data_IF_233023375232
#
_entry.id   IF_233023375232
#
_cell.length_a   1.000
_cell.length_b   1.000
_cell.length_c   1.000
_cell.angle_alpha   90.00
_cell.angle_beta   90.00
_cell.angle_gamma   90.00
#
_symmetry.space_group_name_H-M   'P 1'
#
loop_
_entity.id
_entity.type
_entity.pdbx_description
1 polymer ?
#
# COMPACT_ATOMS: atom_id res chain seq x y z
N UNK A 1 10.84 -10.03 -0.78
CA UNK A 1 10.78 -11.48 -0.23
C UNK A 1 9.37 -11.85 -1.15
N UNK A 2 9.09 -12.96 -1.00
CA UNK A 2 7.61 -13.33 -1.75
C UNK A 2 6.35 -12.78 -0.73
N UNK A 3 6.18 -12.82 0.39
CA UNK A 3 5.19 -12.20 1.17
C UNK A 3 5.36 -10.87 0.56
N UNK A 4 6.42 -9.73 0.35
CA UNK A 4 6.26 -8.52 0.30
C UNK A 4 6.09 -8.18 -1.53
N UNK A 5 6.47 -9.04 -2.28
CA UNK A 5 5.94 -9.01 -3.27
C UNK A 5 4.32 -9.19 -3.64
N UNK A 6 3.70 -10.37 -3.11
CA UNK A 6 2.41 -10.44 -3.75
C UNK A 6 1.43 -8.84 -3.82
N UNK A 7 2.02 -7.86 -2.54
CA UNK A 7 1.48 -6.57 -2.67
C UNK A 7 1.42 -5.78 -3.59
N UNK A 8 2.92 -6.09 -4.12
CA UNK A 8 3.27 -5.31 -5.73
C UNK A 8 2.39 -6.20 -6.67
N UNK A 9 2.01 -7.07 -6.74
CA UNK A 9 1.19 -7.53 -7.91
C UNK A 9 0.31 -7.50 -7.67
N UNK A 10 -0.73 -7.50 -6.54
CA UNK A 10 -2.13 -6.84 -6.48
C UNK A 10 -1.93 -5.34 -6.95
N UNK A 11 -1.28 -4.38 -6.83
CA UNK A 11 -1.64 -3.43 -6.41
C UNK A 11 -1.11 -2.91 -8.36
N UNK A 12 -0.42 -3.62 -8.53
CA UNK A 12 -0.34 -3.68 -10.42
C UNK A 12 -1.53 -3.91 -10.95
N UNK A 13 -2.40 -4.97 -10.51
CA UNK A 13 -3.20 -5.38 -10.97
C UNK A 13 -4.79 -4.83 -10.56
N UNK A 14 -4.98 -4.23 -9.73
CA UNK A 14 -5.77 -3.21 -8.90
C UNK A 14 -5.66 -1.87 -10.30
N UNK A 15 -4.35 -1.61 -10.34
CA UNK A 15 -4.44 -0.52 -10.94
C UNK A 15 -3.83 -0.65 -12.34
N UNK A 16 -4.50 -1.35 -13.45
CA UNK A 16 -3.49 -1.41 -14.73
C UNK A 16 -3.04 -0.06 -15.35
N UNK A 17 -1.94 -0.17 -15.96
CA UNK A 17 -1.94 1.18 -16.95
C UNK A 17 -1.74 2.39 -16.40
N UNK A 18 -2.02 2.71 -14.86
CA UNK A 18 -1.85 4.04 -14.20
C UNK A 18 -0.75 3.67 -13.35
N UNK A 19 -0.36 5.07 -12.97
CA UNK A 19 0.63 5.34 -12.24
C UNK A 19 0.27 4.75 -10.80
N UNK A 20 -0.55 4.51 -10.33
CA UNK A 20 -1.14 4.18 -8.83
C UNK A 20 -0.25 2.48 -9.03
N UNK A 21 -0.19 2.08 -10.30
CA UNK A 21 -0.15 0.32 -10.17
C UNK A 21 1.49 0.33 -10.32
N UNK A 22 1.91 1.17 -10.37
CA UNK A 22 3.96 0.92 -10.83
C UNK A 22 4.15 0.86 -9.13
N UNK A 23 5.46 -0.30 -9.19
CA UNK A 23 5.91 -0.50 -7.75
C UNK A 23 6.40 0.67 -7.17
N UNK A 24 6.53 1.00 -6.47
CA UNK A 24 7.58 2.23 -5.68
C UNK A 24 9.11 1.73 -6.14
N UNK A 25 9.44 0.62 -6.11
CA UNK A 25 11.26 -0.13 -6.57
C UNK A 25 11.01 0.29 -7.92
N UNK A 26 10.46 0.54 -8.79
CA UNK A 26 10.62 0.59 -10.59
C UNK A 26 11.04 -1.01 -10.77
N UNK A 27 11.11 -0.76 -11.50
CA UNK A 27 11.35 -2.49 -12.55
C UNK A 27 13.08 -2.38 -12.78
N UNK A 28 13.89 -3.21 -12.47
CA UNK A 28 15.15 -3.45 -12.47
C UNK A 28 16.10 -3.04 -13.67
N UNK A 29 15.26 -3.04 -15.14
CA UNK A 29 15.49 -2.37 -16.56
C UNK A 29 15.55 -0.94 -16.47
N UNK A 30 14.12 -0.45 -15.90
CA UNK A 30 14.31 0.98 -15.94
C UNK A 30 15.23 1.58 -15.01
N UNK A 31 16.09 1.35 -13.94
CA UNK A 31 16.55 1.55 -12.55
C UNK A 31 17.85 1.54 -13.22
N UNK A 32 18.22 0.17 -13.86
CA UNK A 32 19.77 0.21 -14.43
C UNK A 32 20.10 1.18 -15.54
N UNK A 33 18.86 1.72 -16.27
CA UNK A 33 19.39 2.14 -17.67
C UNK A 33 18.72 4.16 -17.07
N UNK A 34 18.64 4.19 -15.86
CA UNK A 34 18.03 5.90 -15.70
C UNK A 34 19.49 6.58 -15.76
N UNK A 35 19.28 7.22 -16.87
CA UNK A 35 20.07 8.55 -16.60
C UNK A 35 20.33 9.86 -15.61
N UNK A 36 21.20 10.51 -15.41
CA UNK A 36 21.59 11.52 -14.27
C UNK A 36 20.31 12.80 -15.05
N UNK A 37 20.18 12.79 -16.60
CA UNK A 37 19.35 13.70 -17.22
C UNK A 37 17.96 13.76 -16.30
N UNK A 38 17.39 12.79 -16.72
CA UNK A 38 16.00 11.97 -16.01
C UNK A 38 15.70 12.20 -15.22
N UNK A 39 16.67 11.90 -13.90
CA UNK A 39 16.89 12.31 -12.21
C UNK A 39 16.77 13.71 -12.08
N UNK A 40 17.36 14.46 -13.05
CA UNK A 40 17.55 16.10 -12.66
C UNK A 40 15.91 16.16 -13.06
N UNK A 41 15.45 15.72 -14.24
CA UNK A 41 14.02 16.55 -15.25
C UNK A 41 13.04 15.98 -13.94
N UNK A 42 12.81 15.12 -13.44
CA UNK A 42 11.86 14.38 -12.43
C UNK A 42 11.78 15.51 -11.53
N UNK A 43 13.40 15.76 -11.04
CA UNK A 43 13.48 16.69 -9.92
C UNK A 43 13.12 18.51 -9.98
N UNK A 44 13.78 18.75 -11.00
CA UNK A 44 12.77 20.40 -12.08
C UNK A 44 11.74 20.16 -11.93
N UNK A 45 10.61 18.96 -12.72
CA UNK A 45 9.19 18.57 -12.45
C UNK A 45 8.38 19.12 -11.60
N UNK A 46 9.05 18.02 -10.45
CA UNK A 46 8.05 17.60 -9.21
C UNK A 46 8.78 18.66 -8.06
N UNK A 47 9.76 19.31 -7.10
CA UNK A 47 10.31 19.32 -6.17
C UNK A 47 9.91 20.93 -6.75
N UNK A 48 8.95 21.57 -6.27
CA UNK A 48 8.11 22.68 -6.36
C UNK A 48 7.98 23.41 -4.76
N UNK A 49 8.74 24.29 -4.07
CA UNK A 49 8.62 24.98 -3.17
C UNK A 49 7.86 25.33 -2.73
N UNK A 50 6.57 25.48 -3.19
CA UNK A 50 5.45 25.98 -2.73
C UNK A 50 5.13 24.55 -2.48
N UNK A 51 4.88 23.46 -2.55
CA UNK A 51 4.45 21.78 -2.36
C UNK A 51 5.73 21.47 -0.81
N UNK A 52 7.14 22.08 -0.60
CA UNK A 52 7.61 21.04 0.15
C UNK A 52 7.69 21.84 1.94
N UNK A 53 7.65 20.92 2.65
CA UNK A 53 7.33 21.16 4.22
C UNK A 53 8.47 21.13 4.18
N UNK A 54 9.62 21.41 5.48
CA UNK A 54 10.52 21.32 6.11
C UNK A 54 10.19 21.10 7.32
N UNK A 55 10.40 20.18 8.30
CA UNK A 55 10.61 20.24 9.16
C UNK A 55 11.74 19.46 10.23
N UNK A 56 12.35 19.94 11.09
CA UNK A 56 13.45 19.04 11.90
C UNK A 56 12.73 19.63 13.02
N UNK A 57 13.39 18.08 13.94
CA UNK A 57 13.19 18.36 15.67
C UNK A 57 14.31 17.71 16.29
N UNK A 58 14.53 18.77 17.70
CA UNK A 58 16.13 18.26 18.55
C UNK A 58 16.41 19.72 18.93
N UNK A 59 18.06 20.02 18.94
CA UNK A 59 18.53 20.97 19.59
C UNK A 59 18.61 21.99 18.26
N UNK A 60 17.62 22.62 18.35
CA UNK A 60 18.19 23.14 16.81
C UNK A 60 17.29 24.87 17.55
N UNK A 61 18.19 25.50 16.58
CA UNK A 61 17.87 27.52 16.74
C UNK A 61 17.08 27.66 15.36
N UNK A 62 15.50 27.93 15.58
CA UNK A 62 14.89 28.09 14.58
C UNK A 62 15.17 28.82 13.60
N UNK A 63 15.72 30.43 13.59
CA UNK A 63 16.13 31.25 13.17
C UNK A 63 17.19 30.84 12.29
N UNK A 64 18.44 30.31 13.07
CA UNK A 64 19.35 29.55 11.72
C UNK A 64 18.89 28.65 11.05
N UNK A 65 17.98 27.94 11.30
CA UNK A 65 17.64 26.53 10.65
C UNK A 65 16.78 27.64 9.18
N UNK A 66 15.76 28.16 9.43
CA UNK A 66 15.00 28.95 8.38
C UNK A 66 16.31 29.45 7.38
N UNK A 67 17.53 30.38 8.10
CA UNK A 67 18.71 30.91 7.24
C UNK A 67 19.28 29.85 6.49
N UNK A 68 19.67 29.12 6.86
CA UNK A 68 19.91 27.69 5.88
C UNK A 68 19.28 27.52 5.29
N UNK A 69 18.20 26.96 5.12
CA UNK A 69 17.35 26.27 4.62
C UNK A 69 17.11 27.44 3.28
N UNK A 70 16.57 28.40 3.78
CA UNK A 70 16.39 29.62 2.52
C UNK A 70 17.46 29.75 1.52
N UNK A 71 19.13 29.52 1.94
CA UNK A 71 20.00 29.77 1.13
C UNK A 71 19.74 28.32 0.12
N UNK A 72 19.82 27.17 1.34
CA UNK A 72 20.13 25.66 0.24
C UNK A 72 19.02 25.63 -0.93
N UNK A 73 17.73 26.60 -0.75
CA UNK A 73 16.75 26.12 -1.62
C UNK A 73 16.14 27.24 -2.39
N UNK A 74 16.99 28.42 -2.19
CA UNK A 74 17.27 29.76 -2.98
C UNK A 74 17.14 29.22 -4.68
N UNK A 75 17.98 28.19 -5.12
CA UNK A 75 17.80 27.96 -6.48
C UNK A 75 16.44 26.90 -7.11
N UNK A 76 15.93 26.29 -5.98
CA UNK A 76 14.83 25.48 -6.53
C UNK A 76 13.67 25.69 -7.43
N UNK A 77 13.97 24.82 -8.99
CA UNK A 77 12.26 25.32 -9.62
C UNK A 77 11.48 25.82 -9.14
N UNK A 78 10.52 26.72 -9.85
CA UNK A 78 9.16 27.05 -9.69
C UNK A 78 8.63 25.71 -10.70
N UNK A 79 8.39 24.58 -9.98
CA UNK A 79 7.62 23.27 -10.98
C UNK A 79 6.10 24.02 -11.73
N UNK A 80 5.86 23.20 -12.05
CA UNK A 80 3.94 23.27 -12.79
C UNK A 80 3.51 22.53 -12.26
N UNK A 81 2.09 23.11 -11.41
CA UNK A 81 1.39 21.92 -11.26
C UNK A 81 1.20 20.96 -11.99
N UNK A 82 1.07 19.39 -11.53
CA UNK A 82 0.70 18.31 -12.59
C UNK A 82 -0.42 18.19 -11.72
N UNK A 83 -1.25 18.08 -12.96
CA UNK A 83 -3.13 17.67 -13.24
C UNK A 83 -2.36 16.20 -12.43
N UNK A 84 -3.19 15.55 -11.45
CA UNK A 84 -3.03 14.10 -10.86
C UNK A 84 -4.37 13.29 -11.71
N UNK A 85 -3.98 12.25 -12.83
CA UNK A 85 -4.92 11.50 -13.31
C UNK A 85 -5.85 10.91 -12.08
N UNK A 86 -6.89 10.71 -11.75
CA UNK A 86 -7.69 9.80 -10.67
C UNK A 86 -7.57 7.94 -10.99
N UNK A 87 -7.13 7.38 -9.75
CA UNK A 87 -6.72 6.63 -9.92
C UNK A 87 -8.13 5.85 -9.77
N UNK A 88 -8.30 4.83 -10.92
CA UNK A 88 -9.84 3.74 -10.89
C UNK A 88 -9.24 2.11 -10.39
N UNK A 89 -9.45 1.52 -9.46
CA UNK A 89 -9.54 0.23 -8.95
C UNK A 89 -10.23 -0.43 -9.44
N UNK A 90 -9.58 -1.72 -10.52
CA UNK A 90 -10.12 -2.38 -11.52
C UNK A 90 -9.83 -4.15 -10.19
N UNK A 91 -10.96 -4.48 -10.43
CA UNK A 91 -10.92 -6.24 -10.35
C UNK A 91 -9.53 -6.75 -11.04
N UNK A 92 -8.77 -7.69 -10.43
CA UNK A 92 -8.11 -9.08 -10.96
C UNK A 92 -7.69 -9.91 -10.67
N UNK A 93 -7.14 -10.62 -11.46
CA UNK A 93 -5.97 -12.12 -10.81
C UNK A 93 -5.13 -12.05 -11.39
N UNK A 94 -3.84 -12.43 -10.02
CA UNK A 94 -2.67 -12.79 -10.16
C UNK A 94 -2.69 -13.76 -9.59
N UNK A 95 -1.60 -15.11 -10.30
CA UNK A 95 -1.10 -16.72 -9.98
C UNK A 95 0.26 -16.47 -10.03
N UNK A 96 1.00 -17.20 -9.48
CA UNK A 96 2.39 -17.43 -9.75
C UNK A 96 2.83 -18.32 -9.01
N UNK A 97 3.44 -19.36 -9.80
CA UNK A 97 4.14 -20.63 -9.28
C UNK A 97 5.48 -20.82 -8.78
N UNK A 98 5.52 -20.83 -7.54
CA UNK A 98 6.83 -21.05 -7.23
C UNK A 98 7.23 -21.71 -5.59
N UNK A 99 8.38 -22.63 -6.01
CA UNK A 99 8.52 -23.88 -4.83
C UNK A 99 8.92 -22.66 -3.50
N UNK A 100 8.28 -22.67 -2.58
CA UNK A 100 7.95 -22.06 -1.28
C UNK A 100 7.66 -22.85 -0.57
N UNK A 101 7.80 -22.71 0.73
CA UNK A 101 7.74 -23.36 2.09
C UNK A 101 6.18 -23.00 2.61
N UNK A 102 5.90 -21.64 1.77
CA UNK A 102 4.35 -21.61 1.81
C UNK A 102 3.50 -20.59 0.44
N UNK A 103 2.29 -21.28 0.92
CA UNK A 103 1.55 -20.27 -0.23
C UNK A 103 0.93 -18.97 0.37
N UNK A 104 1.20 -18.19 -0.41
CA UNK A 104 0.74 -16.54 -0.11
C UNK A 104 -0.55 -16.03 -0.99
N UNK A 105 -1.70 -15.46 -0.01
CA UNK A 105 -2.70 -15.56 -0.54
C UNK A 105 -3.20 -13.64 -0.49
N UNK A 106 -3.62 -13.10 -0.99
CA UNK A 106 -3.90 -11.82 -0.78
C UNK A 106 -5.56 -11.95 -1.67
N UNK A 107 -6.44 -11.09 -0.92
CA UNK A 107 -7.74 -10.99 -1.34
C UNK A 107 -7.75 -9.43 -1.00
N UNK A 108 -7.94 -8.88 -2.28
CA UNK A 108 -7.94 -7.37 -2.27
C UNK A 108 -9.36 -6.49 -2.79
N UNK A 109 -10.28 -5.59 -2.53
CA UNK A 109 -10.85 -5.07 -2.15
C UNK A 109 -10.40 -3.63 -2.77
N UNK A 110 -11.49 -3.00 -3.49
CA UNK A 110 -11.68 -1.32 -3.34
C UNK A 110 -11.58 -0.74 -1.94
N UNK A 111 -10.59 0.18 -1.91
CA UNK A 111 -11.11 0.36 -0.37
C UNK A 111 -11.66 2.19 -1.07
N UNK A 112 -11.51 2.54 0.38
CA UNK A 112 -11.97 4.80 0.05
C UNK A 112 -10.58 5.08 0.35
N UNK A 113 -11.00 6.74 -0.34
CA UNK A 113 -10.32 7.46 0.20
C UNK A 113 -10.06 8.16 1.75
N UNK A 114 -8.90 8.76 1.95
CA UNK A 114 -9.19 9.51 3.67
C UNK A 114 -9.81 10.44 3.38
N UNK A 115 -10.49 11.46 2.47
CA UNK A 115 -11.69 12.39 3.20
C UNK A 115 -13.08 11.62 3.11
N UNK A 116 -12.93 10.04 3.16
CA UNK A 116 -14.21 9.68 3.04
C UNK A 116 -14.83 9.56 4.53
N UNK A 117 -16.40 9.96 4.76
CA UNK A 117 -16.87 10.49 5.77
C UNK A 117 -16.77 8.58 6.65
N UNK A 118 -16.49 7.58 5.82
CA UNK A 118 -16.61 6.45 6.58
C UNK A 118 -15.16 5.84 6.66
N UNK A 119 -13.78 6.93 6.52
CA UNK A 119 -12.50 6.58 6.70
C UNK A 119 -12.11 6.00 7.82
N UNK A 120 -12.98 6.64 9.04
CA UNK A 120 -12.61 5.80 10.17
C UNK A 120 -13.40 4.40 10.51
N UNK A 121 -14.67 4.22 9.95
CA UNK A 121 -15.29 2.77 9.89
C UNK A 121 -14.56 1.96 9.20
N UNK A 122 -13.72 2.37 8.46
CA UNK A 122 -13.14 1.18 7.77
C UNK A 122 -11.65 0.91 8.38
N UNK A 123 -11.26 1.71 8.92
CA UNK A 123 -10.41 1.85 9.75
C UNK A 123 -10.67 0.62 10.88
N UNK A 124 -11.81 1.05 12.07
CA UNK A 124 -12.06 0.30 13.14
C UNK A 124 -12.59 -1.01 12.45
N UNK A 125 -13.26 -1.17 11.44
CA UNK A 125 -13.35 -2.85 10.67
C UNK A 125 -12.77 -3.93 10.17
N UNK A 126 -11.21 -2.83 9.57
CA UNK A 126 -10.50 -3.58 9.58
C UNK A 126 -9.06 -4.00 10.61
N UNK A 127 -9.76 -3.08 11.50
CA UNK A 127 -8.60 -3.71 13.18
C UNK A 127 -9.54 -4.59 13.84
N UNK A 128 -11.10 -4.89 13.86
CA UNK A 128 -11.80 -6.19 14.64
C UNK A 128 -11.88 -7.24 13.61
N UNK A 129 -11.55 -7.35 12.04
CA UNK A 129 -11.51 -8.19 11.32
C UNK A 129 -10.40 -9.37 11.16
N UNK A 130 -8.80 -8.60 10.94
CA UNK A 130 -8.09 -8.43 10.67
C UNK A 130 -6.72 -8.48 11.42
N UNK A 131 -6.82 -6.83 12.38
CA UNK A 131 -5.82 -6.00 12.84
C UNK A 131 -4.77 -6.73 14.00
N UNK A 132 -5.24 -7.98 14.08
CA UNK A 132 -4.77 -8.27 15.67
C UNK A 132 -4.94 -10.06 16.19
N UNK A 133 -4.24 -10.08 17.09
CA UNK A 133 -4.60 -11.67 17.68
C UNK A 133 -6.06 -11.56 18.42
N UNK A 134 -6.51 -10.94 18.24
CA UNK A 134 -7.80 -11.26 19.06
C UNK A 134 -8.79 -11.01 18.14
N UNK A 135 -8.42 -10.37 16.73
CA UNK A 135 -9.72 -10.20 14.97
C UNK A 135 -10.15 -11.51 15.17
N UNK A 136 -11.17 -10.88 14.55
CA UNK A 136 -11.76 -12.10 13.96
C UNK A 136 -11.00 -13.10 13.24
N UNK A 137 -10.45 -12.89 11.80
CA UNK A 137 -10.31 -14.12 11.29
C UNK A 137 -8.68 -14.79 11.81
N UNK A 138 -8.06 -14.01 12.90
CA UNK A 138 -6.89 -14.61 13.41
C UNK A 138 -7.74 -16.15 14.11
N UNK A 139 -8.57 -15.31 15.52
CA UNK A 139 -9.57 -16.97 15.75
C UNK A 139 -9.96 -17.45 15.55
N UNK A 140 -10.96 -17.27 14.75
CA UNK A 140 -11.30 -18.47 13.79
C UNK A 140 -10.65 -19.14 12.72
N UNK A 141 -9.52 -18.63 12.13
CA UNK A 141 -8.52 -19.29 10.74
C UNK A 141 -7.56 -20.14 11.18
N UNK A 142 -6.67 -18.71 12.27
CA UNK A 142 -5.33 -19.39 13.17
C UNK A 142 -5.77 -19.96 14.40
N UNK A 143 -6.39 -19.51 15.20
CA UNK A 143 -6.49 -19.99 16.46
C UNK A 143 -6.96 -21.90 16.68
N UNK A 144 -8.26 -21.27 16.01
CA UNK A 144 -9.57 -22.36 16.15
C UNK A 144 -9.18 -23.64 15.27
N UNK A 145 -8.65 -23.32 14.13
CA UNK A 145 -8.42 -24.20 12.83
C UNK A 145 -6.96 -24.49 12.47
N UNK A 146 -6.17 -23.76 12.78
CA UNK A 146 -4.86 -23.98 12.55
C UNK A 146 -4.20 -23.75 10.97
N UNK A 147 -5.23 -22.92 10.09
CA UNK A 147 -5.40 -23.32 8.55
C UNK A 147 -4.45 -22.36 8.30
N UNK A 148 -3.72 -21.43 8.31
CA UNK A 148 -3.00 -20.31 8.56
C UNK A 148 -1.96 -20.33 9.17
N UNK A 149 -0.69 -19.44 9.07
CA UNK A 149 0.35 -19.01 9.87
C UNK A 149 0.21 -17.74 10.52
N UNK A 150 0.09 -17.07 9.36
CA UNK A 150 -0.53 -15.69 10.07
C UNK A 150 -1.78 -15.23 9.24
N UNK A 151 -2.63 -14.40 9.51
CA UNK A 151 -3.85 -13.51 8.51
C UNK A 151 -3.70 -12.18 9.39
N UNK A 152 -3.80 -11.04 8.24
CA UNK A 152 -3.96 -9.72 8.83
C UNK A 152 -5.11 -9.48 7.70
N UNK A 153 -5.70 -8.11 8.43
CA UNK A 153 -6.29 -7.21 7.41
C UNK A 153 -6.05 -5.96 7.37
N UNK A 154 -5.78 -5.30 6.09
CA UNK A 154 -5.44 -3.61 5.64
C UNK A 154 -6.54 -2.75 5.02
N UNK A 155 -5.74 -1.74 5.57
CA UNK A 155 -6.41 -0.86 4.72
C UNK A 155 -5.53 0.49 4.33
N UNK A 156 -5.37 1.04 2.93
CA UNK A 156 -4.40 1.93 2.43
C UNK A 156 -5.17 2.72 1.77
N UNK A 157 -5.55 3.81 2.56
CA UNK A 157 -6.11 5.43 1.56
C UNK A 157 -5.32 6.00 0.93
N UNK A 158 -5.81 6.63 0.33
CA UNK A 158 -4.82 7.58 -0.74
C UNK A 158 -5.65 9.33 -1.02
N UNK A 159 -5.51 10.00 -1.94
CA UNK A 159 -6.45 11.12 -1.54
C UNK A 159 -7.72 11.02 -2.82
N UNK A 160 -7.34 10.15 -3.46
CA UNK A 160 -8.79 9.90 -4.80
C UNK A 160 -8.77 8.49 -5.21
N UNK A 161 -8.48 7.72 -4.12
CA UNK A 161 -8.40 6.23 -4.21
C UNK A 161 -8.06 5.62 -2.46
N UNK A 162 -8.85 3.98 -2.36
CA UNK A 162 -8.01 3.67 -1.59
C UNK A 162 -8.24 1.83 -1.99
N UNK A 163 -7.15 0.56 -0.98
CA UNK A 163 -7.30 -0.30 -1.33
C UNK A 163 -7.90 -1.03 0.22
N UNK A 164 -8.20 -1.90 0.28
CA UNK A 164 -8.60 -3.17 1.51
C UNK A 164 -7.93 -4.22 1.15
N UNK A 165 -7.52 -4.99 2.40
CA UNK A 165 -6.59 -6.22 1.53
C UNK A 165 -6.52 -7.20 3.00
N UNK A 166 -6.81 -8.21 2.80
CA UNK A 166 -6.37 -9.33 3.07
C UNK A 166 -5.22 -10.44 3.28
N UNK A 167 -4.30 -10.61 3.77
CA UNK A 167 -3.25 -11.30 3.57
C UNK A 167 -2.99 -12.43 4.53
N UNK A 168 -2.72 -13.63 3.93
CA UNK A 168 -2.30 -14.46 4.53
C UNK A 168 -1.58 -15.70 4.12
N UNK A 169 -0.71 -16.01 4.93
CA UNK A 169 0.38 -17.20 4.70
C UNK A 169 -0.58 -18.45 5.31
N UNK A 170 -0.10 -20.01 4.56
CA UNK A 170 -0.76 -20.97 4.13
C UNK A 170 -0.27 -22.39 3.75
N UNK A 171 -0.02 -23.69 4.49
CA UNK A 171 -0.03 -24.51 3.69
C UNK A 171 -0.45 -24.57 2.33
N UNK A 172 -0.56 -25.46 1.69
CA UNK A 172 -0.76 -25.84 -0.01
C UNK A 172 -1.76 -26.71 0.31
N UNK A 173 -2.12 -27.65 1.41
CA UNK A 173 -2.81 -28.50 1.35
C UNK A 173 -4.65 -28.11 2.44
N UNK A 174 -4.09 -26.68 3.03
CA UNK A 174 -5.18 -25.93 3.90
C UNK A 174 -5.70 -25.04 2.93
N UNK A 175 -5.58 -24.42 1.59
CA UNK A 175 -6.25 -23.58 0.77
C UNK A 175 -7.26 -24.33 0.81
N UNK A 176 -8.02 -25.46 0.16
CA UNK A 176 -9.06 -25.95 -0.09
C UNK A 176 -10.45 -25.55 0.90
N UNK A 177 -9.84 -25.79 2.70
CA UNK A 177 -10.47 -25.65 3.65
C UNK A 177 -10.27 -23.98 3.58
N UNK A 178 -9.39 -23.34 3.47
CA UNK A 178 -9.33 -22.32 4.22
C UNK A 178 -10.03 -21.32 3.54
N UNK A 179 -10.14 -21.20 1.99
CA UNK A 179 -11.26 -20.38 1.04
C UNK A 179 -13.28 -20.29 1.23
N UNK A 180 -13.21 -20.99 1.45
CA UNK A 180 -14.80 -21.17 2.08
C UNK A 180 -14.46 -20.77 3.58
N UNK A 181 -14.19 -21.18 4.71
CA UNK A 181 -14.11 -20.22 5.79
C UNK A 181 -13.62 -19.10 5.75
N UNK A 182 -12.38 -18.42 5.13
CA UNK A 182 -12.61 -17.12 4.98
C UNK A 182 -13.90 -16.21 4.49
N UNK A 183 -14.29 -16.89 2.92
CA UNK A 183 -15.46 -16.42 2.41
C UNK A 183 -16.99 -15.96 3.61
N UNK A 184 -17.15 -17.48 4.32
CA UNK A 184 -17.94 -17.32 5.17
C UNK A 184 -17.63 -16.25 6.69
N UNK A 185 -16.59 -16.29 6.92
CA UNK A 185 -16.52 -14.95 7.48
C UNK A 185 -16.91 -13.74 7.22
N UNK A 186 -16.22 -13.11 5.91
CA UNK A 186 -16.31 -12.24 5.13
C UNK A 186 -18.06 -11.88 5.18
N UNK A 187 -18.82 -12.61 4.86
CA UNK A 187 -20.36 -12.47 4.51
C UNK A 187 -21.00 -12.14 5.91
N UNK A 188 -20.39 -13.50 7.04
CA UNK A 188 -21.07 -13.26 8.47
C UNK A 188 -20.68 -12.16 8.91
N UNK A 189 -20.03 -11.32 8.89
CA UNK A 189 -19.39 -10.00 9.58
C UNK A 189 -20.29 -8.87 9.32
N UNK A 190 -20.66 -8.17 10.54
CA UNK A 190 -21.69 -7.48 10.37
C UNK A 190 -21.57 -6.04 9.74
N UNK A 191 -22.72 -5.80 9.22
CA UNK A 191 -22.29 -4.63 8.46
C UNK A 191 -22.44 -3.38 9.07
#
# INVERSE_FOLDING_TARGET
TPDDMIFDYWQEKAFPNQPMGRSILGKTDIIKNISREEVKGFMTNHYNPNKMIISAAGKINHDKFVEMIKKSCINLPVGNSNNREKANYLSGEYREEKKLEQVHLLLGFEGIDYHHDDYYSLLVFSSLLGGGMSSRLFQEIREKRGLVYGISSFSSAYTDTGMFGIYCGTGENQIQELMPVLCNELNTSPS
#
